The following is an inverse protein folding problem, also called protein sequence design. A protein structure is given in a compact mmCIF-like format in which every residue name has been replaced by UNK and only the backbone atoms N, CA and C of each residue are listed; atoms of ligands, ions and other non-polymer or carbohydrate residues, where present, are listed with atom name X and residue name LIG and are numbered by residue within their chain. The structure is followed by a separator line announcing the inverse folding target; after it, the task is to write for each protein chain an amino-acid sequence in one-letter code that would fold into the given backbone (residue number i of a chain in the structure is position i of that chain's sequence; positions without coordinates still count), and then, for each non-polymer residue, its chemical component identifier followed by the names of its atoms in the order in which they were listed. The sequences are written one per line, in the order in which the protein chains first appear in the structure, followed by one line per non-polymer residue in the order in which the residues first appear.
data_IF_196984487393
#
_entry.id   IF_196984487393
#
_cell.length_a   1.000
_cell.length_b   1.000
_cell.length_c   1.000
_cell.angle_alpha   90.00
_cell.angle_beta   90.00
_cell.angle_gamma   90.00
#
_symmetry.space_group_name_H-M   'P 1'
#
loop_
_entity.id
_entity.type
_entity.pdbx_description
1 polymer ?
#
# COMPACT_ATOMS: atom_id res chain seq x y z
N UNK A 1 -8.91 -13.45 -2.34
CA UNK A 1 -7.41 -12.66 -2.56
C UNK A 1 -6.60 -14.08 -2.22
N UNK A 2 -5.12 -13.55 -2.69
CA UNK A 2 -4.41 -14.82 -3.09
C UNK A 2 -3.62 -14.50 -1.62
N UNK A 3 -2.91 -15.21 -0.46
CA UNK A 3 -1.86 -14.79 0.42
C UNK A 3 -1.09 -14.05 0.28
N UNK A 4 -0.47 -13.60 -0.40
CA UNK A 4 0.43 -12.19 -0.79
C UNK A 4 -0.68 -11.15 -0.72
N UNK A 5 -1.83 -11.00 -1.12
CA UNK A 5 -2.94 -10.03 -0.76
C UNK A 5 -3.00 -10.05 0.38
N UNK A 6 -3.39 -10.69 1.19
CA UNK A 6 -4.11 -11.11 2.41
C UNK A 6 -2.87 -10.31 3.43
N UNK A 7 -1.36 -10.47 3.40
CA UNK A 7 -0.34 -10.14 3.81
C UNK A 7 -0.18 -8.48 3.45
N UNK A 8 -0.12 -7.95 2.43
CA UNK A 8 -0.07 -6.83 1.64
C UNK A 8 -1.45 -6.24 3.09
N UNK A 9 -2.64 -6.58 3.04
CA UNK A 9 -3.51 -5.86 3.60
C UNK A 9 -3.37 -6.09 5.01
N UNK A 10 -2.71 -6.95 5.54
CA UNK A 10 -1.72 -6.46 6.92
C UNK A 10 -1.41 -5.81 7.37
N UNK A 11 -0.30 -5.63 6.14
CA UNK A 11 0.96 -4.67 6.44
C UNK A 11 0.07 -3.28 6.76
N UNK A 12 -0.81 -2.87 5.29
CA UNK A 12 -1.87 -1.98 5.51
C UNK A 12 -2.09 -1.68 6.81
N UNK A 13 -2.83 -2.48 7.15
CA UNK A 13 -3.35 -2.26 8.95
C UNK A 13 -2.57 -1.84 9.43
N UNK A 14 -1.55 -2.78 9.71
CA UNK A 14 -0.15 -2.35 10.86
C UNK A 14 -0.05 -0.92 10.89
N UNK A 15 0.44 -0.84 9.72
CA UNK A 15 0.94 0.32 9.50
C UNK A 15 0.29 1.74 9.78
N UNK A 16 -1.22 1.63 9.81
CA UNK A 16 -2.55 2.66 9.93
C UNK A 16 -2.61 2.85 11.24
N UNK A 17 -2.28 1.74 11.77
CA UNK A 17 -2.53 1.16 13.50
C UNK A 17 -1.31 2.09 13.76
N UNK A 18 0.16 2.14 13.54
CA UNK A 18 1.25 2.54 13.98
C UNK A 18 0.77 4.02 13.49
N UNK A 19 -0.37 4.77 13.07
CA UNK A 19 -0.04 6.00 12.67
C UNK A 19 1.47 6.11 11.87
N UNK A 20 1.43 5.69 11.16
CA UNK A 20 2.35 6.11 9.65
C UNK A 20 1.46 7.00 9.23
N UNK A 21 2.74 8.24 9.18
CA UNK A 21 2.45 8.62 7.36
C UNK A 21 1.68 8.89 6.15
N UNK A 22 1.17 6.98 6.07
CA UNK A 22 0.89 6.62 4.50
C UNK A 22 -0.16 6.88 4.49
N UNK A 23 -0.68 6.93 3.42
CA UNK A 23 -2.15 6.98 2.61
C UNK A 23 -1.75 5.87 1.30
N UNK A 24 -2.44 4.74 1.07
CA UNK A 24 -2.74 3.98 0.24
C UNK A 24 -3.33 4.43 -1.03
N UNK A 25 -2.44 3.57 -2.15
CA UNK A 25 -3.43 3.81 -3.36
C UNK A 25 -2.80 2.72 -4.61
N UNK A 26 -3.03 3.32 -5.41
CA UNK A 26 -2.47 1.80 -6.20
C UNK A 26 -3.54 1.08 -6.80
N UNK A 27 -2.82 -0.14 -7.38
CA UNK A 27 -3.96 -1.48 -7.78
C UNK A 27 -4.71 -2.74 -6.22
N UNK A 28 -3.70 -2.51 -5.18
CA UNK A 28 -3.89 -3.03 -4.45
C UNK A 28 -5.25 -2.43 -3.34
N UNK A 29 -5.02 -0.85 -3.55
CA UNK A 29 -5.85 -0.16 -2.77
C UNK A 29 -7.74 -0.30 -3.59
N UNK A 30 -7.62 -0.02 -4.36
CA UNK A 30 -8.64 -0.70 -6.08
C UNK A 30 -9.27 -1.70 -5.56
N UNK A 31 -8.46 -2.59 -5.30
CA UNK A 31 -8.95 -4.08 -5.35
C UNK A 31 -9.80 -4.48 -3.85
N UNK A 32 -9.17 -3.22 -2.63
CA UNK A 32 -9.58 -3.94 -1.60
C UNK A 32 -11.49 -2.82 -1.55
N UNK A 33 -11.29 -1.39 -1.99
CA UNK A 33 -12.39 -1.14 -2.48
C UNK A 33 -13.43 -1.67 -3.12
N UNK A 34 -13.27 -2.08 -4.37
CA UNK A 34 -14.15 -3.27 -5.32
C UNK A 34 -14.74 -4.33 -4.30
N UNK A 35 -13.66 -5.08 -3.75
CA UNK A 35 -14.22 -6.33 -3.00
C UNK A 35 -15.28 -6.01 -1.82
N UNK A 36 -15.51 -4.94 -1.53
CA UNK A 36 -16.05 -4.30 -0.96
C UNK A 36 -17.89 -4.71 -1.79
N UNK A 37 -17.94 -4.66 -3.36
CA UNK A 37 -19.43 -4.39 -3.92
C UNK A 37 -19.16 -5.81 -4.43
N UNK A 38 -19.69 -6.71 -4.00
CA UNK A 38 -19.47 -8.08 -4.27
C UNK A 38 -19.68 -8.24 -5.78
N UNK A 39 -20.06 -7.77 -7.01
CA UNK A 39 -20.43 -7.96 -8.22
C UNK A 39 -19.31 -7.65 -8.78
N UNK A 40 -17.92 -7.03 -8.67
CA UNK A 40 -16.84 -6.77 -9.56
C UNK A 40 -15.88 -7.82 -9.60
N UNK A 41 -15.73 -8.14 -11.30
CA UNK A 41 -14.51 -9.15 -11.20
C UNK A 41 -13.31 -9.03 -10.56
N UNK A 42 -12.95 -9.63 -9.85
CA UNK A 42 -11.47 -9.24 -9.10
C UNK A 42 -10.39 -10.28 -10.09
N UNK A 43 -9.90 -8.40 -11.15
CA UNK A 43 -9.29 -9.39 -12.00
C UNK A 43 -7.86 -10.00 -12.27
N UNK A 44 -6.71 -9.70 -11.32
CA UNK A 44 -5.46 -10.06 -11.54
C UNK A 44 -5.04 -9.73 -9.89
N UNK A 45 -4.29 -10.68 -9.77
CA UNK A 45 -3.30 -10.45 -8.49
C UNK A 45 -2.01 -9.98 -8.63
N UNK A 46 -1.91 -9.04 -7.39
CA UNK A 46 -1.01 -7.81 -7.06
C UNK A 46 0.24 -8.40 -6.46
N UNK A 47 1.43 -7.84 -6.38
CA UNK A 47 2.67 -8.05 -6.06
C UNK A 47 3.18 -6.50 -5.31
N UNK A 48 2.54 -5.86 -5.80
CA UNK A 48 2.86 -4.01 -5.25
C UNK A 48 2.21 -3.59 -4.95
N UNK A 49 2.64 -2.84 -3.64
CA UNK A 49 1.43 -2.19 -2.67
C UNK A 49 2.31 -0.62 -2.79
N UNK A 50 1.51 0.21 -3.43
CA UNK A 50 1.72 1.70 -3.24
C UNK A 50 1.20 2.60 -2.41
N UNK A 51 2.17 3.48 -2.02
CA UNK A 51 1.09 4.86 -1.17
C UNK A 51 2.34 5.71 -1.40
N UNK A 52 1.62 6.63 -0.61
CA UNK A 52 2.39 8.47 -0.73
C UNK A 52 2.78 8.65 0.61
N UNK A 53 3.93 8.87 1.32
CA UNK A 53 4.42 9.44 2.25
C UNK A 53 4.09 11.22 2.87
N UNK A 54 3.06 11.42 3.84
CA UNK A 54 2.67 12.73 3.90
C UNK A 54 3.19 13.99 4.14
N UNK A 55 4.45 13.54 5.32
CA UNK A 55 5.23 14.31 5.68
C UNK A 55 6.46 14.99 4.64
N UNK A 56 6.85 15.94 4.99
CA UNK A 56 8.15 16.27 4.36
C UNK A 56 9.35 15.91 5.64
N UNK A 57 10.55 15.69 4.81
CA UNK A 57 11.94 15.51 5.80
C UNK A 57 11.76 14.18 6.51
N UNK A 58 11.14 13.39 5.77
CA UNK A 58 11.44 12.21 6.02
C UNK A 58 12.72 11.33 5.25
N UNK A 59 13.18 10.67 5.80
CA UNK A 59 14.41 9.66 5.28
C UNK A 59 14.25 8.05 4.99
N UNK A 60 15.25 7.95 4.06
CA UNK A 60 15.25 6.34 4.07
C UNK A 60 15.48 5.04 5.12
N UNK A 61 16.22 5.79 5.75
CA UNK A 61 16.12 4.79 7.47
C UNK A 61 14.13 5.02 8.68
N UNK A 62 14.09 6.17 7.97
CA UNK A 62 12.78 5.78 8.73
C UNK A 62 11.68 5.47 8.10
N UNK A 63 11.57 5.48 6.94
CA UNK A 63 9.93 4.48 6.33
C UNK A 63 10.87 3.66 6.21
N UNK A 64 12.10 2.21 6.08
CA UNK A 64 12.43 1.25 6.30
C UNK A 64 12.03 1.38 7.85
N UNK A 65 12.58 1.97 9.43
CA UNK A 65 11.85 1.18 10.51
C UNK A 65 10.41 1.27 10.66
N UNK A 66 9.55 2.17 10.50
CA UNK A 66 8.09 1.70 9.96
C UNK A 66 7.90 0.44 9.14
N UNK A 67 8.15 0.31 8.39
CA UNK A 67 7.99 -0.97 7.00
C UNK A 67 8.34 -2.39 7.76
N UNK A 68 9.73 -2.39 8.64
CA UNK A 68 10.45 -3.12 9.19
C UNK A 68 9.60 -3.59 10.57
N UNK A 69 9.31 -2.34 11.38
CA UNK A 69 8.09 -2.99 13.18
C UNK A 69 7.12 -3.17 12.41
N UNK A 70 6.56 -2.82 11.13
CA UNK A 70 4.64 -3.34 10.83
C UNK A 70 4.97 -4.86 10.12
N UNK A 71 6.10 -5.20 9.36
CA UNK A 71 6.44 -6.57 8.52
C UNK A 71 6.29 -7.51 10.14
N UNK A 72 7.14 -7.11 10.86
CA UNK A 72 7.81 -7.54 11.98
C UNK A 72 6.71 -8.20 12.77
N UNK A 73 6.11 -7.10 13.15
CA UNK A 73 4.43 -7.54 13.83
C UNK A 73 3.61 -9.10 13.41
N UNK A 74 3.75 -8.82 12.03
CA UNK A 74 3.11 -9.58 11.41
C UNK A 74 3.72 -11.43 11.20
N UNK A 75 4.96 -11.04 10.83
CA UNK A 75 5.77 -11.88 10.23
C UNK A 75 7.24 -11.82 10.51
N UNK A 76 8.19 -12.23 11.88
CA UNK A 76 9.08 -12.15 12.23
C UNK A 76 10.15 -12.63 10.80
N UNK A 77 9.85 -13.70 10.73
CA UNK A 77 11.04 -14.38 9.33
C UNK A 77 10.90 -13.08 8.00
N UNK A 78 9.98 -12.25 8.05
CA UNK A 78 10.50 -11.45 6.47
C UNK A 78 11.18 -10.38 7.01
N UNK A 79 11.59 -10.04 5.78
CA UNK A 79 12.72 -8.46 6.47
C UNK A 79 12.37 -7.42 5.03
N UNK A 80 12.90 -6.05 5.30
CA UNK A 80 12.46 -5.56 3.91
C UNK A 80 13.61 -4.84 3.81
N UNK A 81 13.92 -4.92 2.75
CA UNK A 81 15.09 -4.50 1.82
C UNK A 81 15.03 -2.93 0.96
N UNK A 82 15.68 -2.06 0.65
CA UNK A 82 15.45 -1.08 0.40
C UNK A 82 16.01 -1.39 -1.08
N UNK A 83 15.76 -0.71 -1.89
CA UNK A 83 16.29 -1.30 -3.50
C UNK A 83 16.18 0.23 -3.97
N UNK A 84 15.32 1.09 -3.90
CA UNK A 84 15.40 2.33 -4.83
C UNK A 84 15.14 3.58 -3.60
N UNK A 85 16.11 4.37 -3.89
CA UNK A 85 15.72 5.66 -3.06
C UNK A 85 15.11 6.37 -3.08
N UNK A 86 14.11 7.51 -2.62
CA UNK A 86 13.48 8.38 -3.35
C UNK A 86 14.39 9.35 -4.15
N UNK A 87 13.78 9.78 -4.69
CA UNK A 87 14.31 11.40 -5.39
C UNK A 87 12.90 12.75 -6.15
N UNK A 88 13.16 13.35 -6.50
CA UNK A 88 12.34 14.23 -7.20
C UNK A 88 11.44 14.27 -7.82
N UNK A 89 11.52 12.44 -8.74
CA UNK A 89 10.46 11.78 -9.84
C UNK A 89 10.17 10.75 -9.61
N UNK A 90 10.90 9.89 -8.61
CA UNK A 90 10.84 8.76 -7.97
C UNK A 90 10.07 8.45 -6.60
N UNK A 91 9.44 7.39 -6.69
CA UNK A 91 9.46 6.93 -4.84
C UNK A 91 10.38 6.11 -4.75
N UNK A 92 10.24 6.06 -3.30
CA UNK A 92 11.06 4.98 -2.38
C UNK A 92 10.71 3.45 -2.67
N UNK A 93 11.62 2.37 -3.07
CA UNK A 93 11.29 1.22 -3.22
C UNK A 93 12.03 0.43 -1.87
N UNK A 94 11.33 -0.58 -1.76
CA UNK A 94 11.14 -1.55 -1.01
C UNK A 94 10.96 -3.03 -1.02
N UNK A 95 11.75 -3.85 -0.92
CA UNK A 95 11.25 -5.63 -1.25
C UNK A 95 10.92 -6.02 0.22
N UNK A 96 10.21 -6.49 0.34
CA UNK A 96 9.87 -7.66 1.49
C UNK A 96 10.27 -9.07 1.05
N UNK A 97 11.23 -9.45 1.50
CA UNK A 97 11.54 -11.16 1.21
C UNK A 97 11.84 -11.88 2.34
N UNK A 98 11.47 -12.91 2.01
CA UNK A 98 11.82 -13.98 3.27
C UNK A 98 13.30 -14.49 3.47
N UNK A 99 13.11 -16.05 4.22
CA UNK A 99 14.24 -16.17 4.99
C UNK A 99 15.28 -16.87 3.99
N UNK A 100 14.57 -17.10 2.61
CA UNK A 100 15.39 -17.69 1.68
C UNK A 100 15.41 -16.42 0.35
N UNK A 101 15.65 -15.45 1.10
CA UNK A 101 16.26 -13.98 0.22
C UNK A 101 15.26 -14.11 -1.08
N UNK A 102 13.82 -15.04 -0.94
CA UNK A 102 12.77 -15.05 -2.43
C UNK A 102 12.13 -13.64 -1.85
N UNK A 103 11.70 -12.65 -2.75
CA UNK A 103 10.91 -11.67 -2.63
C UNK A 103 9.25 -12.02 -2.89
N UNK A 104 8.55 -11.66 -1.65
CA UNK A 104 6.95 -11.92 -1.83
C UNK A 104 6.43 -10.91 -2.30
N UNK A 105 7.09 -9.38 -1.66
CA UNK A 105 6.10 -8.39 -2.70
C UNK A 105 6.88 -7.34 -2.47
N UNK A 106 6.65 -5.80 -3.14
CA UNK A 106 7.32 -4.90 -2.90
C UNK A 106 6.59 -3.45 -2.63
N UNK A 107 6.75 -2.80 -2.47
CA UNK A 107 6.39 -1.25 -1.86
C UNK A 107 7.16 -0.01 -2.14
N UNK A 108 6.00 0.61 -2.52
CA UNK A 108 6.77 1.91 -3.61
C UNK A 108 5.72 2.92 -2.89
N UNK A 109 7.11 3.88 -2.16
CA UNK A 109 6.59 5.23 -1.22
C UNK A 109 6.80 6.18 -1.72
N UNK A 110 5.74 6.73 -2.56
CA UNK A 110 5.86 8.20 -2.93
C UNK A 110 6.07 9.58 -1.78
N UNK A 111 6.63 11.15 -2.28
CA UNK A 111 6.42 11.98 -1.07
C UNK A 111 5.34 12.83 -1.31
N UNK A 112 4.64 13.05 -0.60
CA UNK A 112 3.54 14.23 -1.15
C UNK A 112 3.06 14.79 -0.13
N UNK A 113 3.77 15.98 0.43
CA UNK A 113 3.98 16.39 1.93
C UNK A 113 2.93 17.68 1.70
N UNK A 114 2.02 18.05 2.70
CA UNK A 114 0.83 19.74 2.27
C UNK A 114 -0.06 19.26 1.13
N UNK A 115 -0.21 18.01 0.53
CA UNK A 115 -1.31 18.31 -0.33
C UNK A 115 -2.91 18.22 0.49
N UNK A 116 -3.84 19.02 -0.18
CA UNK A 116 -5.09 18.40 0.54
C UNK A 116 -5.90 17.18 -0.62
N UNK A 117 -5.42 15.97 0.16
CA UNK A 117 -5.78 15.08 -0.73
C UNK A 117 -6.98 14.43 0.64
N UNK A 118 -8.20 14.06 0.02
CA UNK A 118 -9.44 13.68 0.93
C UNK A 118 -8.64 12.05 1.06
N UNK A 119 -8.69 12.30 2.72
CA UNK A 119 -8.48 11.00 3.61
C UNK A 119 -9.22 10.15 4.20
N UNK A 120 -9.25 8.79 3.63
CA UNK A 120 -10.45 8.54 4.47
C UNK A 120 -10.31 6.42 4.54
N UNK A 121 -10.58 6.57 5.85
CA UNK A 121 -10.75 4.68 6.54
C UNK A 121 -11.52 3.87 5.54
N UNK A 122 -10.83 2.98 5.17
CA UNK A 122 -11.74 1.50 4.94
C UNK A 122 -11.48 0.97 5.72
N UNK A 123 -12.93 -0.28 6.20
CA UNK A 123 -12.75 -1.35 6.98
C UNK A 123 -13.04 -2.51 6.09
N UNK A 124 -12.23 -3.78 6.28
CA UNK A 124 -12.20 -4.39 5.49
C UNK A 124 -11.56 -5.69 6.35
N UNK A 125 -12.63 -6.93 6.53
CA UNK A 125 -12.41 -8.00 7.15
C UNK A 125 -12.00 -7.63 8.51
N UNK A 126 -12.36 -6.83 8.95
CA UNK A 126 -12.00 -5.87 10.93
C UNK A 126 -10.78 -4.88 10.95
N UNK A 127 -10.10 -4.66 9.69
CA UNK A 127 -9.04 -3.89 9.65
C UNK A 127 -9.35 -2.64 8.84
N UNK A 128 -8.74 -1.65 9.66
CA UNK A 128 -8.61 -0.37 8.97
C UNK A 128 -7.44 0.18 8.39
N UNK A 129 -7.71 0.76 7.43
CA UNK A 129 -6.50 1.07 6.07
C UNK A 129 -6.89 2.71 5.95
N UNK A 130 -5.88 3.38 5.74
CA UNK A 130 -6.18 5.01 4.92
C UNK A 130 -5.68 5.07 3.85
N UNK A 131 -6.51 5.29 3.05
CA UNK A 131 -6.60 5.58 1.91
C UNK A 131 -7.10 6.78 1.10
N UNK A 132 -7.04 7.18 -0.37
CA UNK A 132 -6.93 8.42 -0.94
C UNK A 132 -8.43 7.92 -1.92
N UNK A 133 -9.45 9.12 -1.01
CA UNK A 133 -10.56 8.96 -1.55
C UNK A 133 -10.64 9.49 -2.61
N UNK A 134 -10.15 10.75 -3.12
CA UNK A 134 -10.17 11.32 -4.53
C UNK A 134 -9.36 10.45 -5.52
N UNK A 135 -8.34 9.44 -5.30
CA UNK A 135 -8.00 8.22 -6.13
C UNK A 135 -8.62 7.36 -6.07
N UNK A 136 -9.41 6.96 -5.31
CA UNK A 136 -10.41 5.89 -5.62
C UNK A 136 -11.16 6.01 -6.57
N UNK A 137 -12.14 7.45 -6.44
CA UNK A 137 -13.14 7.89 -7.18
C UNK A 137 -12.46 7.78 -8.62
N UNK A 138 -11.13 8.00 -8.77
CA UNK A 138 -10.70 8.40 -9.75
C UNK A 138 -10.41 6.66 -10.62
N UNK A 139 -10.07 5.78 -9.65
CA UNK A 139 -9.69 4.31 -10.28
C UNK A 139 -10.94 3.93 -10.62
N UNK A 140 -11.87 4.05 -9.79
CA UNK A 140 -13.53 3.63 -10.31
C UNK A 140 -13.99 4.01 -11.74
N UNK A 141 -13.66 5.09 -11.55
CA UNK A 141 -13.73 5.86 -13.24
C UNK A 141 -13.41 5.20 -14.04
N UNK A 142 -11.78 5.22 -14.04
CA UNK A 142 -11.11 4.50 -14.93
C UNK A 142 -11.59 2.83 -15.21
N UNK A 143 -11.99 2.65 -14.13
CA UNK A 143 -12.31 0.91 -14.76
C UNK A 143 -13.83 0.56 -15.29
N UNK A 144 -14.17 1.72 -15.16
CA UNK A 144 -15.67 1.56 -15.22
C UNK A 144 -16.25 1.92 -17.16
N UNK A 145 -14.94 3.03 -16.99
CA UNK A 145 -15.19 3.60 -18.52
C UNK A 145 -14.08 2.61 -19.44
N UNK A 146 -13.16 1.88 -18.81
CA UNK A 146 -12.66 0.30 -19.06
C UNK A 146 -13.63 -0.33 -20.03
N UNK A 147 -14.59 -0.94 -19.04
CA UNK A 147 -15.98 -1.88 -19.31
C UNK A 147 -16.41 -1.38 -20.03
N UNK A 148 -16.99 -0.03 -20.37
CA UNK A 148 -18.00 0.33 -21.03
C UNK A 148 -17.59 0.94 -22.50
N UNK A 149 -16.15 0.92 -22.22
CA UNK A 149 -15.60 0.94 -23.76
C UNK A 149 -15.50 -0.38 -25.03
#
# INVERSE_FOLDING_TARGET
MTETEDLMMDVMAELTLARAPIVFKGAMTLKLALAKQENLPVSRSTKDLDGDWMLAGVTMDQMEEFLSNAIHNIDSSLSVIPFRAFDKDKSAGFRIVNNMDQIIFKIDLGIRPAQSVEKFDLCYKGKYISIYGASINKMLADKICAISG
#
